data_IF_853587875417
#
_entry.id   IF_853587875417
#
_cell.length_a   1.000
_cell.length_b   1.000
_cell.length_c   1.000
_cell.angle_alpha   90.00
_cell.angle_beta   90.00
_cell.angle_gamma   90.00
#
_symmetry.space_group_name_H-M   'P 1'
#
loop_
_entity.id
_entity.type
_entity.pdbx_description
1 polymer ?
#
# COMPACT_ATOMS: atom_id res chain seq x y z
N UNK A 1 -17.43 4.88 13.83
CA UNK A 1 -16.33 4.72 14.36
C UNK A 1 -14.92 5.33 13.73
N UNK A 2 -14.53 5.92 14.84
CA UNK A 2 -12.93 6.53 14.53
C UNK A 2 -11.73 5.36 14.66
N UNK A 3 -10.65 5.56 13.92
CA UNK A 3 -10.15 4.40 14.35
C UNK A 3 -8.82 5.53 15.19
N UNK A 4 -8.37 5.35 16.22
CA UNK A 4 -7.50 5.12 17.08
C UNK A 4 -6.41 4.37 17.57
N UNK A 5 -5.14 4.91 16.92
CA UNK A 5 -4.19 3.50 17.53
C UNK A 5 -2.80 4.00 18.00
N UNK A 6 -2.59 3.42 19.32
CA UNK A 6 -2.24 3.55 20.47
C UNK A 6 -0.20 3.85 19.46
N UNK A 7 0.53 4.55 20.20
CA UNK A 7 2.03 4.68 19.57
C UNK A 7 2.56 3.28 19.79
N UNK A 8 3.09 2.82 18.80
CA UNK A 8 4.68 1.97 18.99
C UNK A 8 5.68 2.65 18.92
N UNK A 9 6.33 2.90 20.16
CA UNK A 9 7.81 3.14 20.25
C UNK A 9 8.77 2.83 19.96
N UNK A 10 8.48 1.29 19.61
CA UNK A 10 10.29 -0.05 19.22
C UNK A 10 10.22 -0.16 17.80
N UNK A 11 9.08 0.53 16.85
CA UNK A 11 9.29 -0.14 15.79
C UNK A 11 10.85 1.01 15.33
N UNK A 12 11.40 0.61 14.37
CA UNK A 12 12.58 1.04 13.39
C UNK A 12 11.70 1.10 12.20
N UNK A 13 12.41 1.61 11.18
CA UNK A 13 11.89 1.44 9.82
C UNK A 13 12.67 0.06 8.90
N UNK A 14 12.12 -0.67 8.80
CA UNK A 14 11.76 -1.80 8.13
C UNK A 14 12.78 -1.55 6.90
N UNK A 15 13.51 -3.22 6.87
CA UNK A 15 14.88 -2.80 5.84
C UNK A 15 14.13 -2.95 4.51
N UNK A 16 14.57 -2.35 3.32
CA UNK A 16 14.44 -2.35 1.61
C UNK A 16 14.69 -4.41 1.54
N UNK A 17 14.15 -5.08 0.63
CA UNK A 17 14.13 -6.39 1.05
C UNK A 17 15.06 -6.33 -0.54
N UNK A 18 16.25 -7.38 -0.12
CA UNK A 18 17.37 -7.55 -0.64
C UNK A 18 17.10 -8.60 -1.43
N UNK A 19 16.77 -8.44 -2.74
CA UNK A 19 15.97 -9.64 -3.65
C UNK A 19 17.24 -10.50 -4.34
N UNK A 20 18.28 -10.37 -4.40
CA UNK A 20 19.59 -10.74 -4.78
C UNK A 20 20.07 -12.14 -3.52
N UNK A 21 18.92 -12.32 -2.18
CA UNK A 21 18.90 -13.40 -1.90
C UNK A 21 17.69 -14.38 -1.75
N UNK A 22 16.94 -13.73 -2.66
CA UNK A 22 15.45 -14.35 -2.81
C UNK A 22 15.35 -15.17 -4.05
N UNK A 23 15.06 -16.26 -4.48
CA UNK A 23 14.93 -16.93 -5.66
C UNK A 23 14.34 -16.32 -6.96
N UNK A 24 13.96 -15.14 -6.92
CA UNK A 24 13.21 -14.38 -8.09
C UNK A 24 14.48 -13.51 -8.13
N UNK A 25 15.30 -13.38 -7.21
CA UNK A 25 16.48 -12.37 -7.52
C UNK A 25 16.25 -11.24 -9.30
N UNK A 26 16.21 -12.50 -10.23
CA UNK A 26 16.88 -12.12 -11.68
C UNK A 26 15.47 -10.88 -12.05
N UNK A 27 13.92 -11.43 -11.69
CA UNK A 27 13.15 -10.85 -12.22
C UNK A 27 12.60 -9.50 -11.41
N UNK A 28 13.14 -9.29 -10.12
CA UNK A 28 12.66 -8.27 -9.45
C UNK A 28 13.77 -7.40 -8.86
N UNK A 29 15.06 -7.44 -9.40
CA UNK A 29 16.42 -6.68 -9.69
C UNK A 29 15.87 -5.30 -9.59
N UNK A 30 16.18 -4.66 -8.72
CA UNK A 30 16.10 -3.00 -9.01
C UNK A 30 14.44 -2.56 -8.22
N UNK A 31 13.54 -3.84 -8.12
CA UNK A 31 12.34 -3.43 -7.27
C UNK A 31 12.36 -2.88 -6.23
N UNK A 32 11.31 -2.12 -5.90
CA UNK A 32 11.53 -1.53 -4.32
C UNK A 32 10.03 -2.92 -3.55
N UNK A 33 10.62 -2.83 -2.36
CA UNK A 33 9.78 -3.77 -1.58
C UNK A 33 10.38 -3.96 -0.36
N UNK A 34 9.29 -3.57 0.74
CA UNK A 34 9.44 -4.18 1.93
C UNK A 34 8.63 -4.66 2.95
N UNK A 35 8.95 -5.71 3.72
CA UNK A 35 7.99 -6.41 4.73
C UNK A 35 7.99 -5.32 6.08
N UNK A 36 6.88 -4.90 6.33
CA UNK A 36 6.88 -4.15 8.04
C UNK A 36 5.90 -5.13 8.69
N UNK A 37 6.70 -5.76 9.67
CA UNK A 37 6.43 -7.23 10.46
C UNK A 37 5.75 -6.19 11.77
N UNK A 38 3.85 -6.83 12.28
CA UNK A 38 3.75 -6.16 13.31
C UNK A 38 3.42 -4.38 13.32
N UNK A 39 2.79 -4.18 12.01
CA UNK A 39 2.46 -2.75 11.97
C UNK A 39 1.29 -2.11 12.82
N UNK A 40 0.54 -3.50 13.19
CA UNK A 40 -0.81 -3.56 13.52
C UNK A 40 -0.98 -4.09 14.31
N UNK A 41 -1.44 -4.42 15.97
CA UNK A 41 -1.62 -5.48 16.70
C UNK A 41 -3.27 -6.31 16.45
N UNK A 42 -3.10 -7.24 16.61
CA UNK A 42 -4.77 -8.03 16.43
C UNK A 42 -6.29 -7.22 16.43
N UNK A 43 -5.81 -6.37 17.92
CA UNK A 43 -6.91 -5.71 18.44
C UNK A 43 -7.27 -4.02 17.10
N UNK A 44 -5.62 -3.80 16.37
CA UNK A 44 -5.76 -2.85 15.50
C UNK A 44 -6.26 -2.86 14.38
N UNK A 45 -5.87 -4.41 14.11
CA UNK A 45 -6.87 -4.78 12.63
C UNK A 45 -8.13 -5.31 12.66
N UNK A 46 -8.66 -5.95 14.15
CA UNK A 46 -9.77 -6.00 14.08
C UNK A 46 -10.53 -4.55 14.06
N UNK A 47 -10.28 -3.76 14.72
CA UNK A 47 -11.35 -2.42 14.21
C UNK A 47 -10.87 -1.89 12.93
N UNK A 48 -9.98 -2.04 12.59
CA UNK A 48 -9.78 -2.03 10.55
C UNK A 48 -11.08 -2.77 10.19
N UNK A 49 -11.34 -4.33 10.15
CA UNK A 49 -12.60 -5.07 9.66
C UNK A 49 -13.89 -4.34 10.27
N UNK A 50 -13.65 -4.44 11.40
CA UNK A 50 -14.84 -4.04 11.73
C UNK A 50 -15.45 -2.34 10.91
N UNK A 51 -14.24 -1.74 10.87
CA UNK A 51 -14.76 -0.23 10.49
C UNK A 51 -14.94 -0.86 8.68
N UNK A 52 -14.69 -1.48 8.03
CA UNK A 52 -14.79 -1.54 7.08
C UNK A 52 -15.70 -2.65 6.49
N UNK A 53 -16.19 -3.12 7.25
CA UNK A 53 -17.83 -3.93 7.36
C UNK A 53 -19.11 -2.66 7.78
N UNK A 54 -18.67 -2.00 8.69
CA UNK A 54 -19.84 -1.13 8.69
C UNK A 54 -20.07 0.07 7.64
N UNK A 55 -19.41 -0.43 6.68
CA UNK A 55 -19.82 0.45 5.48
C UNK A 55 -20.17 -0.25 3.99
N UNK A 56 -19.90 -1.99 4.31
CA UNK A 56 -20.29 -2.28 3.09
C UNK A 56 -20.03 -4.10 3.36
N UNK A 57 -20.85 -4.93 3.25
CA UNK A 57 -20.47 -6.56 3.01
C UNK A 57 -19.82 -6.49 2.02
N UNK A 58 -19.09 -7.97 2.55
CA UNK A 58 -17.76 -8.79 1.48
C UNK A 58 -18.81 -9.17 0.55
N UNK A 59 -18.31 -8.87 -0.96
CA UNK A 59 -18.30 -8.43 -2.69
C UNK A 59 -17.22 -9.18 -3.23
N UNK A 60 -17.93 -10.14 -4.10
CA UNK A 60 -16.30 -10.53 -5.19
C UNK A 60 -15.89 -9.46 -5.75
N UNK A 61 -14.72 -8.95 -6.12
CA UNK A 61 -13.58 -8.26 -6.19
C UNK A 61 -13.94 -7.92 -7.94
N UNK A 62 -14.45 -7.28 -8.23
CA UNK A 62 -14.45 -6.49 -9.55
C UNK A 62 -13.41 -6.17 -10.54
N UNK A 63 -13.02 -6.20 -11.82
CA UNK A 63 -11.73 -5.46 -12.20
C UNK A 63 -12.40 -4.59 -12.90
N UNK A 64 -11.92 -3.29 -12.26
CA UNK A 64 -12.31 -1.91 -13.08
C UNK A 64 -11.58 -1.87 -14.93
N UNK A 65 -12.29 -1.81 -15.94
CA UNK A 65 -11.66 -1.31 -17.25
C UNK A 65 -11.85 0.18 -17.43
N UNK A 66 -12.74 0.82 -16.66
CA UNK A 66 -12.67 2.70 -17.00
C UNK A 66 -13.27 2.84 -15.34
N UNK A 67 -13.48 4.30 -15.38
CA UNK A 67 -13.23 5.46 -14.29
C UNK A 67 -15.01 5.27 -13.61
N UNK A 68 -16.23 4.90 -14.85
CA UNK A 68 -17.18 5.23 -14.40
C UNK A 68 -17.68 3.35 -13.54
N UNK A 69 -18.88 3.74 -12.23
CA UNK A 69 -19.25 2.86 -11.81
C UNK A 69 -19.36 1.84 -12.47
N UNK A 70 -20.50 1.36 -13.70
CA UNK A 70 -20.46 0.67 -14.87
C UNK A 70 -19.51 -0.15 -15.77
N UNK A 71 -18.67 0.59 -15.23
CA UNK A 71 -17.24 0.13 -16.43
C UNK A 71 -16.12 -0.72 -15.50
N UNK A 72 -17.20 -2.29 -14.86
CA UNK A 72 -16.19 -3.17 -13.93
C UNK A 72 -16.96 -4.56 -14.35
N UNK A 73 -16.48 -5.56 -14.27
CA UNK A 73 -16.95 -6.86 -14.66
C UNK A 73 -16.29 -7.68 -13.56
N UNK A 74 -16.53 -8.85 -13.15
CA UNK A 74 -16.68 -10.38 -12.33
C UNK A 74 -15.55 -11.37 -13.40
N UNK A 75 -14.29 -11.54 -12.85
CA UNK A 75 -13.49 -12.56 -13.88
C UNK A 75 -12.83 -13.83 -12.42
N UNK A 76 -13.05 -14.30 -11.70
CA UNK A 76 -12.56 -15.37 -10.96
C UNK A 76 -11.43 -15.60 -11.45
N UNK A 77 -10.76 -16.24 -12.57
CA UNK A 77 -10.16 -16.19 -13.56
C UNK A 77 -8.92 -15.80 -13.17
N UNK A 78 -8.92 -14.31 -13.27
CA UNK A 78 -8.33 -13.14 -12.87
C UNK A 78 -7.79 -12.59 -11.40
N UNK A 79 -9.36 -12.33 -10.92
CA UNK A 79 -9.30 -12.17 -9.45
C UNK A 79 -10.52 -12.54 -8.56
N UNK A 80 -9.91 -13.56 -7.92
CA UNK A 80 -10.93 -14.90 -7.05
C UNK A 80 -10.81 -14.07 -5.44
N UNK A 81 -10.82 -12.73 -5.26
CA UNK A 81 -10.89 -12.49 -4.05
C UNK A 81 -12.34 -11.96 -3.38
N UNK A 82 -12.92 -11.29 -2.65
CA UNK A 82 -13.12 -10.57 -1.96
C UNK A 82 -13.03 -9.12 -1.59
N UNK A 83 -13.62 -8.28 -1.45
CA UNK A 83 -13.33 -6.94 -0.79
C UNK A 83 -14.60 -5.70 -0.57
N UNK A 84 -13.90 -5.23 -0.22
CA UNK A 84 -14.87 -3.67 0.57
C UNK A 84 -13.78 -2.46 0.11
N UNK A 85 -14.69 -1.83 -0.34
CA UNK A 85 -13.54 -0.07 -0.53
C UNK A 85 -14.26 0.55 -0.41
N UNK A 86 -13.45 0.89 0.70
CA UNK A 86 -13.87 2.27 2.20
C UNK A 86 -12.86 3.23 1.72
N UNK A 87 -13.62 4.37 0.88
CA UNK A 87 -12.99 5.55 0.73
C UNK A 87 -13.25 6.60 2.24
N UNK A 88 -12.31 6.67 3.17
CA UNK A 88 -12.57 7.44 4.53
C UNK A 88 -10.94 8.08 4.65
N UNK A 89 -11.18 9.35 4.37
CA UNK A 89 -9.96 10.38 4.83
C UNK A 89 -9.24 10.01 5.96
N UNK A 90 -9.79 10.31 7.60
CA UNK A 90 -9.26 10.01 8.62
C UNK A 90 -8.77 8.36 8.62
N UNK A 91 -9.77 7.58 8.54
CA UNK A 91 -9.21 6.17 8.25
C UNK A 91 -7.70 5.81 8.02
N UNK A 92 -7.33 6.52 6.61
CA UNK A 92 -6.39 6.71 5.84
C UNK A 92 -5.18 7.21 6.24
N UNK A 93 -5.76 8.41 6.80
CA UNK A 93 -4.45 9.09 7.70
C UNK A 93 -3.75 8.58 8.37
N UNK A 94 -4.64 8.15 9.64
CA UNK A 94 -4.15 7.04 10.65
C UNK A 94 -3.02 5.70 10.05
N UNK A 95 -3.93 5.25 9.22
CA UNK A 95 -2.73 3.72 8.73
C UNK A 95 -2.05 4.78 7.78
N UNK A 96 -1.49 5.63 6.89
CA UNK A 96 -0.36 6.17 6.89
C UNK A 96 0.34 6.79 7.71
N UNK A 97 0.26 7.48 8.62
CA UNK A 97 1.05 7.72 9.71
C UNK A 97 1.40 6.34 10.61
N UNK A 98 0.87 5.46 10.51
CA UNK A 98 1.88 4.15 10.79
C UNK A 98 3.19 3.60 9.74
N UNK A 99 2.48 3.87 8.73
CA UNK A 99 3.07 2.99 7.43
C UNK A 99 4.89 4.71 7.57
N UNK A 100 4.63 5.36 7.57
CA UNK A 100 5.09 6.80 7.25
C UNK A 100 6.59 6.21 7.31
N UNK A 101 7.34 6.37 8.66
CA UNK A 101 8.47 6.07 9.32
C UNK A 101 9.56 4.96 8.64
N UNK A 102 8.49 3.88 8.36
CA UNK A 102 8.61 3.22 7.35
C UNK A 102 9.48 3.49 5.86
N UNK A 103 8.95 4.60 5.26
CA UNK A 103 8.90 4.55 3.58
C UNK A 103 9.52 5.90 3.64
N UNK A 104 10.09 6.28 4.72
CA UNK A 104 11.51 7.39 3.95
C UNK A 104 11.83 7.84 3.04
N UNK A 105 12.18 6.92 2.35
CA UNK A 105 13.45 6.59 0.74
C UNK A 105 12.13 6.82 -0.17
N UNK A 106 10.69 7.34 0.09
CA UNK A 106 10.04 7.11 -0.76
C UNK A 106 9.34 8.35 -0.87
N UNK A 107 9.43 9.32 0.24
CA UNK A 107 8.97 10.98 0.54
C UNK A 107 9.47 11.82 -0.67
N UNK A 108 10.28 11.51 -1.36
CA UNK A 108 11.03 12.80 -2.48
C UNK A 108 12.07 11.60 -3.31
N UNK A 109 11.29 11.35 -4.29
CA UNK A 109 12.01 10.90 -5.51
C UNK A 109 12.24 12.14 -6.37
N UNK A 110 13.46 12.13 -6.90
CA UNK A 110 13.84 12.70 -8.06
C UNK A 110 14.57 11.96 -9.43
N UNK A 111 14.50 12.21 -10.68
CA UNK A 111 15.26 11.87 -11.56
C UNK A 111 16.50 11.14 -11.77
N UNK A 112 16.81 10.03 -11.86
CA UNK A 112 18.28 9.42 -11.00
C UNK A 112 18.27 8.87 -9.79
N UNK A 113 17.04 8.97 -8.98
CA UNK A 113 17.38 8.26 -7.53
C UNK A 113 17.45 6.55 -7.81
N UNK A 114 17.57 5.83 -7.24
CA UNK A 114 17.45 4.30 -6.62
C UNK A 114 15.81 4.04 -7.00
N UNK A 115 14.91 4.99 -6.50
CA UNK A 115 13.97 4.24 -6.56
C UNK A 115 12.44 5.03 -7.72
N UNK A 116 13.58 6.03 -8.89
CA UNK A 116 12.84 6.70 -9.88
C UNK A 116 11.43 5.62 -10.33
N UNK A 117 11.96 3.81 -10.25
CA UNK A 117 10.92 3.19 -11.14
C UNK A 117 9.64 3.28 -10.38
N UNK A 118 9.74 3.36 -8.92
CA UNK A 118 8.68 3.25 -8.15
C UNK A 118 7.14 3.73 -9.20
N UNK A 119 7.29 4.89 -10.18
CA UNK A 119 6.51 5.94 -10.59
C UNK A 119 6.59 6.90 -11.64
N UNK A 120 7.85 6.08 -12.39
CA UNK A 120 7.81 6.11 -13.72
C UNK A 120 9.18 4.98 -14.56
N UNK A 121 8.79 4.90 -15.41
CA UNK A 121 9.90 3.73 -16.38
C UNK A 121 11.52 4.55 -16.24
N UNK A 122 12.42 4.29 -16.16
CA UNK A 122 13.84 4.67 -16.20
C UNK A 122 14.05 5.24 -17.08
N UNK A 123 14.88 6.36 -16.66
CA UNK A 123 15.22 7.44 -17.38
C UNK A 123 14.29 8.63 -18.32
N UNK A 124 12.41 8.31 -17.31
CA UNK A 124 11.31 9.03 -18.00
C UNK A 124 11.08 10.03 -17.23
N UNK A 125 11.23 9.65 -15.72
CA UNK A 125 10.84 10.81 -14.25
C UNK A 125 11.26 12.19 -14.93
N UNK A 126 10.26 13.39 -14.50
CA UNK A 126 10.40 14.63 -14.74
C UNK A 126 10.38 15.54 -13.63
N UNK A 127 10.73 16.13 -12.95
CA UNK A 127 10.85 16.90 -11.56
C UNK A 127 11.15 15.80 -10.73
N UNK A 128 10.37 16.46 -9.25
CA UNK A 128 10.29 15.98 -7.83
C UNK A 128 9.51 15.69 -7.62
N UNK A 129 9.19 14.26 -7.31
CA UNK A 129 8.05 14.05 -7.02
C UNK A 129 7.66 13.98 -5.03
N UNK A 130 7.07 14.58 -4.44
CA UNK A 130 6.47 14.45 -2.77
C UNK A 130 5.53 13.55 -3.02
N UNK A 131 5.51 12.71 -2.16
CA UNK A 131 4.73 11.97 -1.26
C UNK A 131 3.34 13.19 -0.37
N UNK A 132 2.08 12.88 -1.02
CA UNK A 132 1.56 13.52 -0.43
C UNK A 132 0.58 12.71 0.45
N UNK A 133 0.59 12.49 1.45
CA UNK A 133 -0.36 11.84 2.71
C UNK A 133 -2.01 12.61 2.63
#
# INVERSE_FOLDING_TARGET
MKLTFEPRLDQGPAPVLDWSTTPVAREYDGSYAKVIDDLFSSEECEALIALAESDAKWAQAAVHYGLEAHQQYVDTSYRNSERILRFDHDAAAVIFQRILPHVQELIEIKPGSPWETVISPPGRLQGTWKLVG
#
